data_IF_814919224676
#
_entry.id   IF_814919224676
#
_cell.length_a   1.000
_cell.length_b   1.000
_cell.length_c   1.000
_cell.angle_alpha   90.00
_cell.angle_beta   90.00
_cell.angle_gamma   90.00
#
_symmetry.space_group_name_H-M   'P 1'
#
loop_
_entity.id
_entity.type
_entity.pdbx_description
1 polymer ?
#
# COMPACT_ATOMS: atom_id res chain seq x y z
N UNK A 1 -6.48 -41.45 5.43
CA UNK A 1 -6.74 -40.55 6.08
C UNK A 1 -7.74 -40.03 5.12
N UNK A 2 -9.09 -39.40 5.34
CA UNK A 2 -10.38 -39.12 4.75
C UNK A 2 -10.27 -37.39 4.93
N UNK A 3 -10.28 -37.10 3.38
CA UNK A 3 -10.59 -35.77 3.35
C UNK A 3 -11.07 -34.67 3.90
N UNK A 4 -12.38 -35.31 4.55
CA UNK A 4 -13.48 -33.88 5.50
C UNK A 4 -12.63 -34.10 6.83
N UNK A 5 -11.51 -35.00 7.30
CA UNK A 5 -11.13 -34.74 8.56
C UNK A 5 -10.17 -33.56 8.36
N UNK A 6 -9.66 -32.92 7.49
CA UNK A 6 -8.45 -32.08 7.13
C UNK A 6 -9.09 -30.76 6.93
N UNK A 7 -10.57 -30.74 6.17
CA UNK A 7 -11.23 -29.83 6.44
C UNK A 7 -12.08 -29.23 7.52
N UNK A 8 -12.53 -30.11 8.29
CA UNK A 8 -13.15 -29.58 9.51
C UNK A 8 -11.88 -29.50 10.40
N UNK A 9 -10.98 -29.55 10.35
CA UNK A 9 -10.00 -29.26 11.43
C UNK A 9 -9.20 -28.05 10.86
N UNK A 10 -8.99 -28.00 9.60
CA UNK A 10 -8.51 -26.38 9.06
C UNK A 10 -9.91 -25.34 8.92
N UNK A 11 -10.99 -25.21 8.90
CA UNK A 11 -12.08 -24.18 8.85
C UNK A 11 -12.82 -24.32 10.07
N UNK A 12 -13.30 -25.07 10.87
CA UNK A 12 -13.92 -25.16 12.10
C UNK A 12 -13.49 -24.61 13.57
N UNK A 13 -11.89 -24.80 13.48
CA UNK A 13 -11.05 -23.79 14.95
C UNK A 13 -11.03 -22.54 14.67
N UNK A 14 -11.74 -21.73 14.26
CA UNK A 14 -11.33 -20.10 14.76
C UNK A 14 -11.26 -20.61 16.67
N UNK A 15 -9.44 -21.00 16.33
CA UNK A 15 -8.76 -21.19 17.61
C UNK A 15 -9.24 -20.43 18.85
N UNK A 16 -10.20 -21.24 19.95
CA UNK A 16 -10.54 -20.67 21.17
C UNK A 16 -9.49 -19.46 21.45
N UNK A 17 -10.64 -18.71 21.64
CA UNK A 17 -10.34 -17.69 22.06
C UNK A 17 -9.03 -16.28 21.22
N UNK A 18 -8.86 -16.81 19.70
CA UNK A 18 -8.44 -15.41 19.06
C UNK A 18 -9.56 -14.31 18.68
N UNK A 19 -10.74 -14.36 18.66
CA UNK A 19 -11.78 -13.59 18.44
C UNK A 19 -11.51 -12.07 19.17
N UNK A 20 -10.94 -11.81 20.79
CA UNK A 20 -10.53 -10.73 21.06
C UNK A 20 -9.50 -9.85 20.38
N UNK A 21 -8.06 -11.28 20.23
CA UNK A 21 -7.16 -10.27 19.26
C UNK A 21 -7.66 -10.18 18.25
N UNK A 22 -8.30 -10.60 17.28
CA UNK A 22 -8.66 -9.87 15.85
C UNK A 22 -9.23 -8.58 15.95
N UNK A 23 -10.71 -8.31 17.18
CA UNK A 23 -11.12 -7.73 17.47
C UNK A 23 -10.12 -6.41 17.77
N UNK A 24 -8.80 -6.29 18.50
CA UNK A 24 -7.92 -5.58 19.21
C UNK A 24 -7.16 -5.23 17.74
N UNK A 25 -6.43 -6.17 16.79
CA UNK A 25 -5.91 -5.88 15.72
C UNK A 25 -6.25 -5.33 15.03
N UNK A 26 -7.80 -5.48 14.69
CA UNK A 26 -8.22 -4.52 13.64
C UNK A 26 -8.95 -3.36 13.86
N UNK A 27 -9.09 -3.20 15.36
CA UNK A 27 -9.44 -2.09 15.95
C UNK A 27 -8.26 -1.02 15.82
N UNK A 28 -6.90 -1.63 16.08
CA UNK A 28 -6.03 -0.68 16.40
C UNK A 28 -5.38 -0.61 14.73
N UNK A 29 -5.78 -1.27 13.67
CA UNK A 29 -5.14 -0.98 12.50
C UNK A 29 -6.36 -0.02 11.25
N UNK A 30 -7.66 0.08 12.15
CA UNK A 30 -8.32 1.44 12.06
C UNK A 30 -8.16 2.56 12.55
N UNK A 31 -7.73 2.64 13.69
CA UNK A 31 -6.73 3.73 14.27
C UNK A 31 -5.86 4.41 13.77
N UNK A 32 -4.76 3.42 13.62
CA UNK A 32 -3.18 4.11 12.73
C UNK A 32 -3.59 4.40 11.64
N UNK A 33 -4.40 3.59 11.22
CA UNK A 33 -4.77 3.93 9.93
C UNK A 33 -5.38 5.28 9.79
N UNK A 34 -6.86 5.71 10.45
CA UNK A 34 -7.19 7.50 10.86
C UNK A 34 -5.66 7.79 10.92
N UNK A 35 -4.97 8.14 11.68
CA UNK A 35 -3.72 8.65 12.62
C UNK A 35 -3.47 8.82 10.93
N UNK A 36 -2.63 8.01 10.77
CA UNK A 36 -2.03 8.22 9.36
C UNK A 36 -2.22 9.09 7.98
N UNK A 37 -3.51 8.43 7.56
CA UNK A 37 -4.02 9.19 6.99
C UNK A 37 -4.31 10.18 6.90
N UNK A 38 -4.71 10.79 8.15
CA UNK A 38 -5.10 11.92 8.41
C UNK A 38 -3.37 13.12 9.08
N UNK A 39 -2.97 12.59 9.48
CA UNK A 39 -1.34 13.26 9.34
C UNK A 39 -0.91 13.70 7.59
N UNK A 40 -1.17 12.33 6.63
CA UNK A 40 -1.08 12.56 5.45
C UNK A 40 -1.68 13.70 5.01
N UNK A 41 -3.13 14.10 4.87
CA UNK A 41 -4.09 15.21 4.66
C UNK A 41 -2.84 16.76 4.84
N UNK A 42 -2.84 16.51 6.72
CA UNK A 42 -2.53 17.50 7.41
C UNK A 42 -1.16 18.10 6.67
N UNK A 43 -0.18 17.31 6.39
CA UNK A 43 1.06 17.34 5.68
C UNK A 43 1.06 17.74 4.02
N UNK A 44 -0.15 16.85 3.36
CA UNK A 44 -0.16 17.47 2.17
C UNK A 44 -0.69 18.62 1.74
N UNK A 45 -1.52 18.92 2.88
CA UNK A 45 -1.65 20.81 2.65
C UNK A 45 -0.83 21.58 2.50
N UNK A 46 0.78 21.00 3.26
CA UNK A 46 2.00 22.50 3.50
C UNK A 46 3.01 21.72 1.98
N UNK A 47 3.01 20.26 1.99
CA UNK A 47 3.85 19.70 1.12
C UNK A 47 3.82 19.89 -0.17
N UNK A 48 2.30 19.57 -0.37
CA UNK A 48 2.07 19.05 -1.72
C UNK A 48 1.78 19.75 -2.88
N UNK A 49 1.92 19.38 -3.84
CA UNK A 49 2.27 20.30 -5.51
C UNK A 49 1.29 20.81 -5.95
N UNK A 50 -0.32 20.78 -5.06
CA UNK A 50 -1.55 21.41 -5.77
C UNK A 50 -0.85 23.14 -5.25
N UNK A 51 -0.23 23.22 -4.01
CA UNK A 51 -0.25 24.42 -3.16
C UNK A 51 1.18 25.27 -3.89
N UNK A 52 1.88 24.97 -4.73
CA UNK A 52 3.60 25.24 -4.85
C UNK A 52 3.74 25.26 -6.29
N UNK A 53 4.57 26.31 -6.51
CA UNK A 53 4.65 26.39 -7.90
C UNK A 53 6.09 25.47 -8.56
N UNK A 54 6.42 24.93 -9.85
CA UNK A 54 6.82 23.50 -10.26
C UNK A 54 8.41 24.03 -9.34
N UNK A 55 9.14 25.53 -9.44
CA UNK A 55 10.46 25.60 -8.74
C UNK A 55 10.20 24.85 -7.58
N UNK A 56 9.68 25.72 -6.77
CA UNK A 56 8.87 25.90 -5.14
C UNK A 56 9.06 23.81 -5.02
N UNK A 57 7.94 22.97 -6.06
CA UNK A 57 7.91 21.90 -4.96
C UNK A 57 9.24 21.29 -5.48
N UNK A 58 10.03 21.30 -6.66
CA UNK A 58 11.21 20.86 -7.13
C UNK A 58 12.01 21.33 -5.45
N UNK A 59 12.31 22.16 -4.88
CA UNK A 59 13.26 22.53 -3.79
C UNK A 59 12.59 21.61 -2.62
N UNK A 60 11.27 21.42 -2.57
CA UNK A 60 10.64 20.31 -1.32
C UNK A 60 10.94 19.41 -1.57
N UNK A 61 10.86 18.47 -2.67
CA UNK A 61 11.07 17.31 -2.85
C UNK A 61 12.75 17.00 -2.37
N UNK A 62 13.62 17.89 -3.25
CA UNK A 62 14.90 17.58 -2.75
C UNK A 62 15.00 18.19 -1.30
N UNK A 63 14.24 18.95 -0.22
CA UNK A 63 14.79 18.96 1.28
C UNK A 63 13.91 17.95 1.80
N UNK A 64 12.85 17.21 1.39
CA UNK A 64 12.48 15.75 1.92
C UNK A 64 13.23 14.84 1.60
N UNK A 65 14.19 14.74 0.51
CA UNK A 65 15.01 13.42 0.02
C UNK A 65 16.66 13.65 1.18
N UNK A 66 16.72 15.31 1.01
CA UNK A 66 17.82 15.14 2.43
C UNK A 66 17.26 14.53 3.67
N UNK A 67 16.04 14.96 4.14
CA UNK A 67 15.49 14.68 5.03
C UNK A 67 15.72 13.28 5.93
N UNK A 68 14.76 12.55 4.45
CA UNK A 68 14.82 11.34 4.77
C UNK A 68 15.90 10.51 4.43
N UNK A 69 17.11 10.74 3.96
CA UNK A 69 18.57 10.62 3.73
C UNK A 69 19.36 10.50 5.61
N UNK A 70 19.07 11.76 5.82
CA UNK A 70 19.16 12.13 7.31
C UNK A 70 18.54 10.79 8.09
N UNK A 71 17.06 10.70 8.02
CA UNK A 71 16.04 9.85 8.97
C UNK A 71 16.62 8.32 8.85
N UNK A 72 17.28 7.77 7.70
CA UNK A 72 17.57 6.41 7.25
C UNK A 72 19.32 6.14 7.70
N UNK A 73 19.86 7.72 8.15
CA UNK A 73 21.17 7.70 8.63
C UNK A 73 20.84 7.67 10.00
N UNK A 74 19.85 7.85 10.68
CA UNK A 74 19.71 7.62 12.41
C UNK A 74 19.78 6.75 12.79
N UNK A 75 18.20 6.29 11.98
CA UNK A 75 17.53 5.30 12.65
C UNK A 75 17.44 4.06 11.83
N UNK A 76 18.01 3.80 10.79
CA UNK A 76 18.51 2.51 9.79
C UNK A 76 17.80 2.58 8.86
N UNK A 77 18.00 1.73 8.10
CA UNK A 77 16.96 1.59 6.74
C UNK A 77 15.72 1.49 6.70
N UNK A 78 14.66 1.46 6.15
CA UNK A 78 13.27 1.77 6.32
C UNK A 78 13.15 -0.10 5.69
N UNK A 79 11.92 -0.78 6.65
CA UNK A 79 11.51 -1.98 6.85
C UNK A 79 10.85 -1.85 5.05
N UNK A 80 11.25 -3.56 4.45
CA UNK A 80 10.57 -3.70 3.48
C UNK A 80 9.90 -4.26 3.21
N UNK A 81 8.36 -4.37 2.63
CA UNK A 81 6.95 -5.24 2.80
C UNK A 81 7.33 -6.43 1.86
N UNK A 82 8.69 -6.95 1.48
CA UNK A 82 8.92 -8.33 0.67
C UNK A 82 9.68 -8.66 1.89
N UNK A 83 10.07 -8.04 2.57
CA UNK A 83 10.62 -8.75 4.33
C UNK A 83 9.50 -9.05 5.17
N UNK A 84 8.61 -8.48 5.46
CA UNK A 84 7.24 -8.36 6.23
C UNK A 84 6.86 -9.64 5.63
N UNK A 85 6.74 -10.20 4.53
CA UNK A 85 6.04 -10.94 3.57
C UNK A 85 6.63 -12.59 3.70
N UNK A 86 8.29 -12.26 3.72
CA UNK A 86 9.05 -13.89 3.60
C UNK A 86 8.83 -13.87 4.91
N UNK A 87 8.92 -13.01 5.84
CA UNK A 87 9.22 -13.13 7.84
C UNK A 87 7.47 -13.52 8.48
N UNK A 88 6.69 -13.73 7.22
CA UNK A 88 5.04 -14.06 7.62
C UNK A 88 5.43 -15.99 7.09
N UNK A 89 6.13 -16.43 6.23
CA UNK A 89 6.08 -17.10 6.00
C UNK A 89 7.07 -18.16 7.27
N UNK A 90 8.28 -17.51 7.74
CA UNK A 90 9.12 -18.04 8.37
C UNK A 90 8.71 -17.99 9.68
N UNK A 91 8.47 -16.91 10.59
CA UNK A 91 8.44 -16.26 11.55
C UNK A 91 6.90 -15.86 11.73
N UNK A 92 5.80 -16.31 11.40
CA UNK A 92 4.71 -15.92 11.28
C UNK A 92 4.50 -14.26 11.34
N UNK A 93 4.83 -13.70 11.24
CA UNK A 93 4.71 -11.96 11.19
C UNK A 93 6.30 -11.05 11.48
N UNK A 94 5.88 -10.27 11.57
CA UNK A 94 7.10 -9.00 11.69
C UNK A 94 8.15 -9.41 12.87
N UNK A 95 9.10 -9.70 12.51
CA UNK A 95 10.35 -9.64 13.12
C UNK A 95 10.89 -8.49 14.21
N UNK A 96 11.30 -7.41 13.66
CA UNK A 96 11.41 -6.29 14.07
C UNK A 96 10.27 -5.06 13.88
N UNK A 97 9.84 -4.40 15.16
CA UNK A 97 9.13 -3.39 15.15
C UNK A 97 9.95 -2.10 15.40
N UNK A 98 11.22 -2.00 15.79
CA UNK A 98 12.14 -1.04 15.06
C UNK A 98 11.85 -0.12 13.30
N UNK A 99 11.92 -1.26 12.76
CA UNK A 99 11.73 -0.61 11.30
C UNK A 99 10.87 0.38 11.19
N UNK A 100 9.56 0.51 11.99
CA UNK A 100 8.53 1.11 11.80
C UNK A 100 9.04 2.74 12.29
N UNK A 101 9.74 2.97 12.71
CA UNK A 101 10.84 4.13 12.95
C UNK A 101 11.23 5.11 12.07
N UNK A 102 11.85 4.28 10.95
CA UNK A 102 12.26 5.10 9.90
C UNK A 102 11.11 4.83 9.30
N UNK A 103 10.76 4.02 9.07
CA UNK A 103 9.17 3.83 7.57
C UNK A 103 8.09 4.57 8.18
N UNK A 104 7.61 5.04 9.00
CA UNK A 104 6.59 6.28 9.24
C UNK A 104 6.70 7.39 8.74
N UNK A 105 7.49 8.07 9.23
CA UNK A 105 7.84 9.45 8.97
C UNK A 105 8.06 10.02 7.44
N UNK A 106 9.21 8.56 7.02
CA UNK A 106 10.10 8.57 5.65
C UNK A 106 8.49 8.35 4.78
N UNK A 107 7.72 7.83 4.57
CA UNK A 107 6.84 7.57 3.63
C UNK A 107 5.85 9.04 4.09
N UNK A 108 5.81 9.00 5.88
CA UNK A 108 4.83 10.50 5.41
C UNK A 108 5.80 11.64 4.70
N UNK A 109 6.49 11.71 4.96
CA UNK A 109 6.87 12.99 4.07
C UNK A 109 7.07 13.02 2.56
N UNK A 110 7.53 11.55 1.86
CA UNK A 110 7.44 11.24 0.44
C UNK A 110 5.70 11.16 0.29
N UNK A 111 5.09 10.76 0.64
CA UNK A 111 3.67 10.44 0.02
C UNK A 111 2.96 12.21 -0.09
N UNK A 112 2.88 12.59 1.24
CA UNK A 112 2.94 14.39 1.24
C UNK A 112 3.44 15.56 0.22
N UNK A 113 4.80 14.91 0.37
CA UNK A 113 5.23 15.93 -0.73
C UNK A 113 5.24 15.46 -2.55
N UNK A 114 4.40 14.79 -2.65
CA UNK A 114 3.98 14.08 -3.97
C UNK A 114 5.04 12.93 -4.43
N UNK A 115 5.54 12.27 -4.14
CA UNK A 115 6.32 11.30 -4.25
C UNK A 115 5.35 10.65 -5.44
N UNK A 116 6.03 9.63 -6.47
CA UNK A 116 5.11 8.55 -6.61
C UNK A 116 4.67 7.17 -6.08
N UNK A 117 4.94 7.00 -4.80
CA UNK A 117 4.25 5.97 -4.30
C UNK A 117 3.03 6.13 -3.40
N UNK A 118 2.68 5.46 -2.72
CA UNK A 118 1.45 5.36 -2.28
C UNK A 118 1.66 5.09 -0.29
N UNK A 119 0.78 4.88 0.44
CA UNK A 119 0.67 4.75 1.33
C UNK A 119 0.64 3.11 1.72
N UNK A 120 -0.06 2.39 0.51
CA UNK A 120 0.13 0.85 1.07
C UNK A 120 0.94 0.53 1.73
N UNK A 121 2.60 0.44 1.39
CA UNK A 121 3.05 -0.23 1.90
C UNK A 121 3.71 0.17 3.35
N UNK A 122 3.51 1.87 3.40
CA UNK A 122 3.99 1.86 5.43
C UNK A 122 2.70 1.46 5.81
N UNK A 123 1.46 1.55 5.32
CA UNK A 123 0.36 1.42 6.70
C UNK A 123 -0.07 -0.44 6.54
N UNK A 124 0.12 -1.32 5.67
CA UNK A 124 0.26 -2.65 5.97
C UNK A 124 1.12 -3.30 6.86
N UNK A 125 2.87 -2.41 6.49
CA UNK A 125 4.01 -2.62 7.57
C UNK A 125 3.24 -2.55 9.21
N UNK A 126 2.95 -1.49 9.23
CA UNK A 126 2.60 -1.21 10.51
C UNK A 126 1.41 -1.93 10.91
N UNK A 127 0.68 -2.05 10.35
CA UNK A 127 -1.05 -2.61 10.87
C UNK A 127 -0.80 -4.33 10.85
N UNK A 128 0.46 -5.19 9.99
CA UNK A 128 0.43 -6.41 10.40
C UNK A 128 1.11 -6.27 11.48
N UNK A 129 2.40 -5.42 11.92
CA UNK A 129 3.63 -5.33 12.46
C UNK A 129 2.57 -5.59 14.08
N UNK A 130 1.66 -4.89 14.55
CA UNK A 130 0.91 -4.33 15.45
C UNK A 130 0.04 -6.32 15.25
N UNK A 131 -0.22 -6.53 14.74
CA UNK A 131 -0.93 -8.00 14.56
C UNK A 131 0.10 -8.75 15.08
N UNK A 132 1.41 -8.85 14.58
CA UNK A 132 2.30 -10.21 15.23
C UNK A 132 2.77 -9.30 16.91
N UNK A 133 2.50 -8.33 17.10
CA UNK A 133 3.11 -7.80 18.42
C UNK A 133 1.36 -8.23 19.19
N UNK A 134 0.54 -8.07 19.07
CA UNK A 134 -0.88 -8.55 20.06
C UNK A 134 -0.51 -10.06 20.23
N UNK A 135 -0.28 -10.55 19.36
CA UNK A 135 -0.68 -12.34 19.05
C UNK A 135 1.30 -12.73 20.35
N UNK A 136 1.91 -11.94 19.59
CA UNK A 136 3.08 -12.51 20.35
C UNK A 136 3.01 -11.86 22.34
N UNK A 137 2.04 -10.73 22.76
CA UNK A 137 2.50 -10.45 24.00
C UNK A 137 1.07 -11.68 24.22
N UNK A 138 0.42 -11.54 23.65
CA UNK A 138 -0.76 -12.59 24.02
C UNK A 138 -0.44 -14.65 24.19
N UNK A 139 1.04 -14.39 23.97
CA UNK A 139 1.93 -15.75 24.26
C UNK A 139 1.49 -17.03 23.28
N UNK A 140 0.91 -16.14 21.89
CA UNK A 140 0.53 -17.04 20.90
C UNK A 140 1.26 -17.76 20.01
N UNK A 141 0.57 -18.84 19.67
CA UNK A 141 1.64 -19.64 18.69
C UNK A 141 1.84 -19.16 17.29
N UNK A 142 2.60 -19.65 16.65
CA UNK A 142 3.61 -19.19 15.42
C UNK A 142 2.14 -19.17 14.17
N UNK A 143 1.89 -20.19 14.28
CA UNK A 143 -0.18 -20.21 13.20
C UNK A 143 -0.45 -19.01 13.56
N UNK A 144 -0.65 -18.53 15.12
CA UNK A 144 -1.87 -17.25 15.79
C UNK A 144 -1.02 -16.19 15.23
N UNK A 145 0.31 -16.11 15.06
CA UNK A 145 0.92 -14.91 14.70
C UNK A 145 0.69 -14.61 13.33
N UNK A 146 0.61 -15.48 12.67
CA UNK A 146 0.30 -15.87 11.30
C UNK A 146 -0.65 -14.65 10.78
N UNK A 147 -1.86 -15.83 11.44
CA UNK A 147 -3.19 -15.33 11.40
C UNK A 147 -3.45 -13.61 12.00
N UNK A 148 -3.02 -13.50 12.84
CA UNK A 148 -3.06 -11.90 13.42
C UNK A 148 -2.37 -10.61 12.59
N UNK A 149 -1.39 -11.44 11.97
CA UNK A 149 -0.82 -10.38 10.86
C UNK A 149 -1.44 -10.26 9.90
N UNK A 150 -1.81 -11.32 9.07
CA UNK A 150 -2.73 -10.86 7.97
C UNK A 150 -3.57 -10.19 8.52
N UNK A 151 -4.67 -10.22 9.35
CA UNK A 151 -5.76 -10.01 9.98
C UNK A 151 -5.28 -8.18 10.20
N UNK A 152 -3.80 -8.29 10.84
CA UNK A 152 -3.58 -6.85 10.73
C UNK A 152 -3.13 -5.86 9.22
N UNK A 153 -2.82 -6.66 8.26
CA UNK A 153 -2.53 -6.34 7.13
C UNK A 153 -3.77 -6.27 6.02
N UNK A 154 -4.98 -6.98 6.35
CA UNK A 154 -6.37 -7.11 5.82
C UNK A 154 -6.70 -5.52 6.62
N UNK A 155 -6.54 -5.29 7.88
CA UNK A 155 -6.81 -3.82 7.86
C UNK A 155 -6.47 -2.90 7.46
N UNK A 156 -5.34 -2.46 7.43
CA UNK A 156 -4.57 -1.66 6.73
C UNK A 156 -4.93 -1.44 5.64
N UNK A 157 -4.87 -2.45 4.90
CA UNK A 157 -5.33 -2.33 3.43
C UNK A 157 -6.90 -1.60 3.43
N UNK A 158 -7.52 -2.01 4.46
CA UNK A 158 -9.37 -1.33 4.22
C UNK A 158 -9.33 0.17 4.53
N UNK A 159 -8.50 -0.02 5.73
CA UNK A 159 -8.47 2.07 5.62
C UNK A 159 -8.17 2.55 3.93
N UNK A 160 -7.38 1.97 3.43
CA UNK A 160 -6.89 2.89 1.98
C UNK A 160 -7.90 2.60 0.96
N UNK A 161 -8.56 0.83 0.85
CA UNK A 161 -9.63 1.01 -0.38
C UNK A 161 -10.57 0.84 0.07
N UNK A 162 -11.14 1.42 1.60
CA UNK A 162 -12.59 1.44 1.83
C UNK A 162 -13.27 -0.28 1.25
N UNK A 163 -12.76 -1.03 1.39
CA UNK A 163 -13.06 -2.40 0.92
C UNK A 163 -12.72 -3.79 1.33
N UNK A 164 -13.58 -3.55 2.27
CA UNK A 164 -12.84 -4.89 3.82
C UNK A 164 -13.11 -6.49 3.16
N UNK A 165 -13.54 -6.61 2.16
CA UNK A 165 -13.67 -7.94 1.44
C UNK A 165 -12.23 -8.04 1.01
N UNK A 166 -12.89 -7.14 -0.15
CA UNK A 166 -10.90 -7.32 -1.18
C UNK A 166 -10.11 -7.25 -0.65
N UNK A 167 -10.08 -6.13 0.63
CA UNK A 167 -8.36 -6.50 1.05
C UNK A 167 -8.21 -7.43 2.37
N UNK A 168 -9.06 -8.36 2.79
CA UNK A 168 -9.15 -9.18 3.37
C UNK A 168 -8.07 -10.59 2.68
N UNK A 169 -9.13 -10.86 1.25
CA UNK A 169 -8.62 -11.43 0.30
C UNK A 169 -6.58 -11.23 -0.33
N UNK A 170 -6.45 -9.94 -0.39
CA UNK A 170 -5.86 -9.25 -1.19
C UNK A 170 -4.89 -9.71 0.01
N UNK A 171 -4.61 -9.60 1.35
CA UNK A 171 -3.77 -9.44 2.35
C UNK A 171 -3.57 -11.37 2.42
N UNK A 172 -4.17 -11.80 1.75
CA UNK A 172 -3.78 -13.44 1.68
C UNK A 172 -3.60 -13.74 0.51
N UNK A 173 -3.31 -13.06 -0.40
CA UNK A 173 -3.32 -13.64 -1.64
C UNK A 173 -1.38 -13.23 -1.89
N UNK A 174 -1.41 -11.66 -1.50
CA UNK A 174 0.23 -11.12 -1.59
C UNK A 174 0.96 -12.05 -1.27
N UNK A 175 1.06 -12.81 -0.35
CA UNK A 175 1.58 -13.84 0.45
C UNK A 175 2.27 -14.73 -0.48
N UNK A 176 1.31 -15.11 -1.35
CA UNK A 176 1.30 -16.60 -2.68
C UNK A 176 1.60 -16.44 -3.49
N UNK A 177 2.67 -17.17 -4.16
CA UNK A 177 2.80 -16.62 -6.00
C UNK A 177 2.17 -17.94 -6.37
N UNK A 178 1.51 -19.04 -5.61
CA UNK A 178 0.58 -19.82 -6.41
C UNK A 178 -0.79 -20.24 -5.84
N UNK A 179 -1.11 -18.95 -5.70
CA UNK A 179 -2.66 -18.76 -4.76
C UNK A 179 -3.12 -18.73 -3.42
N UNK A 180 -4.18 -18.88 -2.95
CA UNK A 180 -4.51 -18.72 -1.38
C UNK A 180 -3.69 -19.90 -0.43
N UNK A 181 -2.99 -19.39 0.32
CA UNK A 181 -2.52 -20.24 1.57
C UNK A 181 -2.90 -20.15 2.67
N UNK A 182 -3.09 -20.09 3.72
CA UNK A 182 -3.27 -19.82 5.43
C UNK A 182 -4.68 -19.68 5.05
N UNK A 183 -5.85 -20.49 4.37
CA UNK A 183 -7.38 -20.48 4.61
C UNK A 183 -8.11 -20.13 6.16
N UNK A 184 -7.23 -20.63 6.95
CA UNK A 184 -7.78 -19.86 8.33
C UNK A 184 -7.41 -19.28 8.61
N UNK A 185 -6.74 -18.21 7.82
CA UNK A 185 -6.89 -16.55 8.14
C UNK A 185 -8.05 -15.82 7.67
N UNK A 186 -8.51 -16.59 6.46
CA UNK A 186 -9.57 -15.97 5.93
C UNK A 186 -11.00 -15.08 6.82
N UNK A 187 -11.42 -15.83 7.73
CA UNK A 187 -12.64 -15.33 8.67
C UNK A 187 -11.73 -14.27 9.48
N UNK A 188 -10.81 -14.61 9.69
CA UNK A 188 -10.16 -13.49 11.40
C UNK A 188 -9.58 -12.21 10.23
N UNK A 189 -9.34 -12.34 9.43
CA UNK A 189 -8.79 -11.12 8.30
C UNK A 189 -10.45 -10.40 7.90
N UNK A 190 -11.14 -11.09 7.31
CA UNK A 190 -12.25 -10.31 7.35
C UNK A 190 -13.05 -9.47 8.71
N UNK A 191 -13.15 -10.48 9.31
CA UNK A 191 -13.75 -9.84 10.81
C UNK A 191 -12.67 -8.50 11.57
N UNK A 192 -11.48 -8.84 11.28
CA UNK A 192 -10.53 -7.47 11.66
C UNK A 192 -10.71 -6.67 10.70
N UNK A 193 -10.74 -6.92 9.51
CA UNK A 193 -10.75 -5.71 8.31
C UNK A 193 -12.22 -5.19 8.45
N UNK A 194 -13.42 -5.30 8.86
CA UNK A 194 -14.61 -4.88 9.21
C UNK A 194 -14.48 -4.30 10.34
N UNK A 195 -13.74 -4.43 11.55
CA UNK A 195 -13.35 -3.78 12.83
C UNK A 195 -13.00 -2.96 12.73
N UNK A 196 -11.73 -2.84 11.59
CA UNK A 196 -10.49 -1.88 11.46
C UNK A 196 -11.43 -0.43 10.43
N UNK A 197 -12.46 -1.40 9.55
CA UNK A 197 -13.05 -0.12 8.86
C UNK A 197 -14.28 0.71 9.69
N UNK A 198 -14.99 0.00 10.91
CA UNK A 198 -15.49 0.51 11.15
C UNK A 198 -15.34 2.25 12.32
N UNK A 199 -13.89 1.37 13.01
CA UNK A 199 -12.82 2.35 13.44
C UNK A 199 -12.56 3.42 12.82
N UNK A 200 -12.05 2.71 11.55
CA UNK A 200 -11.78 4.48 10.68
C UNK A 200 -12.98 5.22 10.38
N UNK A 201 -14.18 4.74 9.91
CA UNK A 201 -14.87 5.67 9.72
C UNK A 201 -15.38 6.22 10.67
N UNK A 202 -15.59 5.87 12.02
CA UNK A 202 -15.58 6.43 13.29
C UNK A 202 -14.71 7.60 13.50
N UNK A 203 -13.32 7.22 13.09
CA UNK A 203 -12.99 8.61 13.85
C UNK A 203 -12.09 9.63 12.55
N UNK A 204 -12.37 9.19 11.31
CA UNK A 204 -12.11 9.96 9.82
C UNK A 204 -13.21 11.15 9.82
N UNK A 205 -14.67 10.65 10.27
CA UNK A 205 -16.20 10.84 10.32
C UNK A 205 -16.56 11.12 8.65
N UNK A 206 -15.75 10.58 7.99
CA UNK A 206 -16.37 9.77 6.75
C UNK A 206 -17.69 8.92 6.80
N UNK A 207 -18.55 9.14 5.46
CA UNK A 207 -19.68 8.10 5.68
C UNK A 207 -19.26 6.98 4.94
N UNK A 208 -20.00 5.90 5.30
CA UNK A 208 -20.26 4.65 4.42
C UNK A 208 -20.43 4.72 2.57
N UNK A 209 -19.46 4.89 2.11
CA UNK A 209 -19.49 5.14 0.53
C UNK A 209 -18.02 4.38 -0.61
N UNK A 210 -18.67 4.77 -1.51
CA UNK A 210 -18.01 4.50 -2.21
C UNK A 210 -16.54 5.67 -2.66
N UNK A 211 -15.11 5.33 -2.74
CA UNK A 211 -14.00 6.16 -2.86
C UNK A 211 -14.16 6.56 -3.72
N UNK A 212 -14.39 5.58 -5.17
CA UNK A 212 -14.20 6.53 -6.85
C UNK A 212 -16.32 5.89 -7.45
N UNK A 213 -16.90 6.88 -7.60
CA UNK A 213 -18.03 6.58 -8.48
C UNK A 213 -17.73 6.31 -9.57
N UNK A 214 -18.17 5.78 -10.67
CA UNK A 214 -18.34 5.08 -12.05
C UNK A 214 -19.78 5.37 -12.48
N UNK A 215 -19.69 5.90 -14.19
CA UNK A 215 -20.94 5.85 -14.48
C UNK A 215 -21.31 4.76 -14.86
N UNK A 216 -23.32 3.96 -14.85
CA UNK A 216 -23.66 3.22 -14.86
C UNK A 216 -23.11 2.58 -16.17
N UNK A 217 -22.45 1.29 -16.38
CA UNK A 217 -22.21 0.45 -17.23
C UNK A 217 -23.61 -0.25 -18.02
N UNK A 218 -23.76 0.34 -19.65
CA UNK A 218 -24.88 -0.30 -20.27
C UNK A 218 -25.00 -1.72 -20.02
N UNK A 219 -25.46 -2.39 -21.58
CA UNK A 219 -25.63 -4.37 -21.35
C UNK A 219 -24.23 -5.29 -21.46
N UNK A 220 -24.43 -6.43 -20.97
CA UNK A 220 -22.54 -6.23 -21.47
C UNK A 220 -22.76 -7.22 -22.80
N UNK A 221 -21.81 -6.60 -23.60
CA UNK A 221 -21.74 -6.94 -24.97
C UNK A 221 -21.07 -8.47 -25.14
N UNK A 222 -20.61 -9.30 -26.08
CA UNK A 222 -19.69 -10.13 -26.10
C UNK A 222 -17.92 -9.15 -26.38
N UNK A 223 -18.46 -8.21 -27.17
CA UNK A 223 -17.50 -7.51 -27.65
C UNK A 223 -16.26 -6.65 -26.58
N UNK A 224 -17.50 -6.57 -25.36
CA UNK A 224 -16.86 -5.66 -24.46
C UNK A 224 -15.96 -6.76 -23.75
N UNK A 225 -16.30 -8.53 -23.37
CA UNK A 225 -15.56 -9.24 -22.76
C UNK A 225 -13.84 -9.19 -24.00
N UNK A 226 -14.06 -9.38 -25.08
CA UNK A 226 -12.77 -9.18 -26.03
C UNK A 226 -12.22 -8.38 -25.31
N UNK A 227 -12.70 -6.76 -25.45
CA UNK A 227 -11.84 -5.68 -24.91
C UNK A 227 -11.34 -5.81 -23.77
N UNK A 228 -12.23 -6.45 -23.15
CA UNK A 228 -11.37 -6.76 -21.42
C UNK A 228 -10.18 -7.35 -21.34
N UNK A 229 -10.43 -8.46 -22.29
CA UNK A 229 -9.22 -9.38 -22.24
C UNK A 229 -7.64 -8.55 -22.85
N UNK A 230 -8.10 -8.26 -24.04
CA UNK A 230 -7.20 -6.86 -24.62
C UNK A 230 -6.68 -6.35 -23.55
N UNK A 231 -7.62 -5.39 -23.22
CA UNK A 231 -6.64 -4.15 -21.75
C UNK A 231 -6.13 -5.20 -21.14
N UNK A 232 -6.48 -6.00 -20.45
CA UNK A 232 -5.96 -7.19 -19.66
C UNK A 232 -4.44 -7.47 -20.28
N UNK A 233 -4.36 -7.79 -21.13
CA UNK A 233 -2.84 -8.06 -22.03
C UNK A 233 -1.99 -6.76 -21.97
N UNK A 234 -2.54 -6.08 -22.79
CA UNK A 234 -2.32 -5.00 -22.87
C UNK A 234 -1.28 -4.44 -21.10
N UNK A 235 -2.23 -4.26 -20.31
CA UNK A 235 -1.98 -4.06 -19.01
C UNK A 235 -0.75 -4.62 -18.24
N UNK A 236 -1.06 -6.50 -18.53
CA UNK A 236 -0.15 -7.21 -18.28
C UNK A 236 1.71 -7.16 -18.67
N UNK A 237 1.38 -6.84 -19.76
CA UNK A 237 2.50 -6.70 -20.96
C UNK A 237 3.36 -5.18 -20.50
N UNK A 238 2.55 -3.92 -20.08
CA UNK A 238 2.94 -3.05 -19.67
C UNK A 238 3.72 -2.99 -18.24
N UNK A 239 2.93 -3.64 -17.52
CA UNK A 239 3.46 -4.12 -16.12
C UNK A 239 4.66 -4.84 -16.27
N UNK A 240 4.73 -6.10 -16.84
CA UNK A 240 6.28 -6.67 -16.96
C UNK A 240 7.14 -5.96 -17.97
N UNK A 241 6.98 -5.26 -18.65
CA UNK A 241 8.30 -3.79 -18.94
C UNK A 241 8.62 -3.36 -17.72
N UNK A 242 7.51 -2.39 -17.33
CA UNK A 242 7.77 -1.64 -16.30
C UNK A 242 8.75 -2.38 -14.85
N UNK A 243 7.91 -3.75 -14.59
CA UNK A 243 8.93 -4.65 -13.22
C UNK A 243 10.29 -4.81 -14.07
N UNK A 244 10.56 -4.91 -15.15
CA UNK A 244 12.13 -4.94 -15.97
C UNK A 244 12.57 -3.94 -15.66
N UNK A 245 12.17 -2.39 -16.10
CA UNK A 245 12.78 -1.02 -16.28
C UNK A 245 13.29 -0.81 -15.06
N UNK A 246 12.48 -0.90 -13.93
CA UNK A 246 12.67 -0.20 -12.66
C UNK A 246 13.34 -1.25 -11.84
N UNK A 247 13.78 -3.11 -11.92
CA UNK A 247 14.78 -3.88 -11.52
C UNK A 247 16.42 -3.30 -12.37
N UNK A 248 16.15 -3.00 -13.93
CA UNK A 248 17.27 -2.81 -13.92
C UNK A 248 17.73 -1.12 -13.51
N UNK A 249 16.96 -0.18 -13.41
CA UNK A 249 17.47 1.26 -12.32
C UNK A 249 17.62 0.98 -10.99
N UNK A 250 17.24 0.15 -9.96
CA UNK A 250 17.78 -0.53 -8.89
C UNK A 250 18.93 -0.80 -9.20
N UNK A 251 19.62 -1.59 -10.35
CA UNK A 251 21.05 -1.86 -10.03
C UNK A 251 22.19 -0.47 -10.49
N UNK A 252 21.76 -0.02 -11.63
CA UNK A 252 22.29 1.32 -11.81
C UNK A 252 22.18 2.12 -10.65
N UNK A 253 21.56 2.62 -10.10
CA UNK A 253 21.63 3.14 -8.69
C UNK A 253 21.85 2.61 -7.57
N UNK A 254 22.16 1.38 -7.43
CA UNK A 254 23.15 0.61 -6.75
C UNK A 254 24.30 0.88 -6.69
N UNK A 255 24.76 1.50 -7.61
CA UNK A 255 26.66 2.51 -7.77
C UNK A 255 26.65 3.63 -6.81
N UNK A 256 25.15 4.20 -6.69
CA UNK A 256 25.14 5.27 -5.67
C UNK A 256 25.03 5.45 -4.38
N UNK A 257 26.15 5.77 -3.51
CA UNK A 257 25.58 6.02 -2.05
C UNK A 257 24.57 6.01 -1.54
N UNK A 258 23.56 5.27 -0.21
CA UNK A 258 22.17 5.33 -0.02
C UNK A 258 21.83 6.94 0.23
N UNK A 259 22.22 7.79 0.71
CA UNK A 259 21.83 9.12 1.28
C UNK A 259 21.89 9.87 0.11
N UNK A 260 23.06 9.65 -0.75
CA UNK A 260 22.69 10.65 -2.16
C UNK A 260 21.47 10.21 -3.19
N UNK A 261 21.19 8.93 -3.16
CA UNK A 261 19.79 8.24 -3.58
C UNK A 261 19.03 9.40 -3.29
N UNK A 262 18.16 9.46 -2.45
CA UNK A 262 17.42 10.49 -1.85
C UNK A 262 17.11 11.48 -2.48
N UNK A 263 18.20 12.53 -2.34
CA UNK A 263 18.58 13.09 -2.80
C UNK A 263 18.60 14.30 -4.10
N UNK A 264 18.95 12.94 -4.66
CA UNK A 264 19.02 12.67 -6.09
C UNK A 264 17.83 12.94 -7.10
N UNK A 265 17.12 11.55 -6.22
CA UNK A 265 15.87 11.35 -6.50
C UNK A 265 14.77 12.11 -6.48
N UNK A 266 14.62 12.96 -5.20
CA UNK A 266 14.05 14.47 -4.81
C UNK A 266 14.34 15.59 -6.27
N UNK A 267 15.70 15.61 -6.92
CA UNK A 267 15.85 16.75 -7.64
C UNK A 267 15.27 15.77 -8.96
N UNK A 268 15.27 14.65 -9.54
CA UNK A 268 14.87 13.79 -10.55
C UNK A 268 13.01 14.48 -10.18
N UNK A 269 12.71 13.72 -9.44
CA UNK A 269 11.04 13.85 -9.60
C UNK A 269 10.80 15.56 -9.50
N UNK A 270 11.13 16.29 -8.51
CA UNK A 270 11.04 17.70 -9.44
C UNK A 270 11.26 17.86 -10.29
N UNK A 271 12.01 17.90 -11.13
CA UNK A 271 12.11 18.53 -12.86
C UNK A 271 11.25 17.49 -13.86
N UNK A 272 10.64 16.17 -13.21
CA UNK A 272 9.80 15.57 -13.94
C UNK A 272 8.34 16.38 -13.70
N UNK A 273 8.02 16.57 -12.34
CA UNK A 273 6.70 17.17 -11.69
C UNK A 273 6.60 18.38 -12.39
N UNK A 274 7.80 19.47 -12.85
CA UNK A 274 7.85 20.47 -13.45
C UNK A 274 7.12 19.94 -15.03
N UNK A 275 8.11 19.00 -15.20
CA UNK A 275 7.71 18.48 -16.99
C UNK A 275 6.39 18.39 -16.99
N UNK A 276 5.84 17.35 -16.06
CA UNK A 276 4.18 17.13 -15.95
C UNK A 276 3.78 16.66 -14.48
N UNK A 277 2.70 17.29 -14.18
CA UNK A 277 2.01 17.00 -12.80
C UNK A 277 1.70 15.15 -13.03
N UNK A 278 1.31 14.33 -14.06
CA UNK A 278 1.10 12.75 -13.68
C UNK A 278 2.00 11.96 -13.24
N UNK A 279 3.38 12.72 -13.27
CA UNK A 279 4.75 12.32 -12.74
C UNK A 279 4.76 12.28 -11.13
N UNK A 280 4.19 12.68 -10.10
CA UNK A 280 3.80 13.32 -8.73
C UNK A 280 2.75 12.25 -8.38
N UNK A 281 3.11 12.41 -7.02
CA UNK A 281 1.64 11.68 -6.66
C UNK A 281 1.62 9.91 -6.97
N UNK A 282 0.91 9.29 -5.96
CA UNK A 282 0.25 8.08 -6.32
C UNK A 282 -0.91 7.83 -7.58
N UNK A 283 -1.59 9.01 -7.89
CA UNK A 283 -2.51 8.77 -9.10
C UNK A 283 -3.68 9.44 -8.42
N UNK A 284 -3.89 9.31 -7.25
CA UNK A 284 -5.54 9.88 -6.71
C UNK A 284 -5.92 10.89 -7.48
N UNK A 285 -5.62 11.84 -7.26
CA UNK A 285 -5.78 13.47 -7.73
C UNK A 285 -6.25 13.15 -9.74
N UNK A 286 -5.25 12.93 -10.12
CA UNK A 286 -5.32 12.58 -11.39
C UNK A 286 -6.17 11.87 -11.86
N UNK A 287 -6.44 10.75 -11.41
CA UNK A 287 -7.40 10.04 -11.51
C UNK A 287 -9.10 10.54 -11.98
N UNK A 288 -9.70 11.87 -11.21
CA UNK A 288 -10.72 12.32 -11.00
C UNK A 288 -10.87 13.26 -12.31
N UNK A 289 -9.63 13.69 -12.72
CA UNK A 289 -10.12 14.51 -13.55
C UNK A 289 -9.49 14.08 -15.19
N UNK A 290 -8.94 12.24 -14.62
CA UNK A 290 -9.02 11.41 -16.18
C UNK A 290 -10.39 11.00 -16.44
N UNK A 291 -11.36 11.03 -15.42
CA UNK A 291 -12.51 10.42 -15.73
C UNK A 291 -13.61 11.31 -16.23
N UNK A 292 -13.58 12.88 -15.82
CA UNK A 292 -14.30 14.02 -16.39
C UNK A 292 -13.78 14.46 -17.75
N UNK A 293 -12.79 14.31 -18.31
CA UNK A 293 -12.02 15.01 -19.01
C UNK A 293 -11.84 13.99 -20.39
N UNK A 294 -12.38 14.04 -21.13
CA UNK A 294 -11.32 13.53 -22.69
C UNK A 294 -10.92 13.72 -23.52
N UNK A 295 -9.74 13.05 -22.60
CA UNK A 295 -8.09 13.62 -23.44
C UNK A 295 -8.27 12.86 -24.51
N UNK A 296 -7.05 13.36 -25.47
CA UNK A 296 -6.71 12.57 -26.35
C UNK A 296 -5.99 11.68 -26.23
N UNK A 297 -6.24 10.53 -26.92
CA UNK A 297 -4.82 9.24 -26.71
C UNK A 297 -3.72 9.73 -26.76
N UNK A 298 -2.92 10.88 -27.18
CA UNK A 298 -1.32 11.13 -26.92
C UNK A 298 -1.15 11.99 -25.41
N UNK A 299 -2.51 12.73 -25.27
CA UNK A 299 -2.01 13.35 -23.91
C UNK A 299 -2.06 11.80 -22.62
N UNK A 300 -2.94 11.50 -22.85
CA UNK A 300 -3.41 9.62 -22.03
C UNK A 300 -1.54 9.07 -21.90
N UNK A 301 -1.04 8.63 -23.58
CA UNK A 301 0.76 8.32 -23.23
C UNK A 301 1.27 8.98 -22.56
N UNK A 302 1.03 10.26 -22.78
CA UNK A 302 2.21 11.30 -22.00
C UNK A 302 1.99 11.23 -20.82
N UNK A 303 1.38 11.24 -20.05
CA UNK A 303 0.29 11.11 -18.58
C UNK A 303 1.13 9.63 -17.98
N UNK A 304 1.02 8.13 -19.12
CA UNK A 304 1.21 7.04 -18.57
C UNK A 304 3.08 6.83 -18.63
N UNK A 305 3.86 7.76 -20.00
CA UNK A 305 5.40 7.81 -19.85
C UNK A 305 5.80 8.76 -18.65
N UNK A 306 5.06 9.93 -18.55
CA UNK A 306 5.77 10.90 -16.62
C UNK A 306 5.50 9.72 -15.41
N UNK A 307 3.96 8.69 -15.41
CA UNK A 307 3.81 8.79 -14.14
C UNK A 307 4.75 7.19 -14.10
N UNK A 308 5.15 6.41 -15.08
CA UNK A 308 6.14 5.20 -15.05
C UNK A 308 7.54 5.97 -14.81
N UNK A 309 8.05 6.53 -15.10
CA UNK A 309 9.26 7.58 -14.79
C UNK A 309 9.08 8.25 -13.35
N UNK A 310 8.69 8.99 -13.07
CA UNK A 310 8.17 9.54 -11.87
C UNK A 310 7.68 8.45 -10.56
N UNK A 311 7.16 7.11 -11.04
CA UNK A 311 7.44 6.25 -9.80
C UNK A 311 8.68 5.29 -9.90
N UNK A 312 9.36 5.06 -11.41
CA UNK A 312 10.53 4.71 -11.42
C UNK A 312 11.91 4.95 -10.34
N UNK A 313 11.61 6.54 -10.54
CA UNK A 313 12.41 7.36 -9.56
C UNK A 313 12.18 7.48 -7.94
N UNK A 314 11.07 7.53 -7.93
CA UNK A 314 10.93 6.87 -6.65
C UNK A 314 10.90 5.90 -6.06
#
# INVERSE_FOLDING_TARGET
>A
MRIPEVIDRAVIQVRRGMGPAVVVVGAAGGAVGAVYVGLLHVLGGVLGPEHHSGPAQAAILVTVGAAVALITRVWGETGNTELLVDNIHVLGGAEDVSALRSLLPTSLLCVASGAGMGPEAPLVQTTGTIGTVVGARGGRSTDDLRVLTITGMAAGFTVLFGAPLGSALFALEILHRRGLQYYEALLPAVAGSLWGYAVYLGLSGLGIGSVWSFPSVGELRTVDLALAVAIGVIGALGAAVFARVTRWWRRVLGLVSTSWRYVLGGLILGLLGWWSPYALTFGEVQLSGLLDVRLGAGALAVAVLAKLLGTTVT
#
